data_IF_008176997176
#
_entry.id   IF_008176997176
#
_cell.length_a   1.000
_cell.length_b   1.000
_cell.length_c   1.000
_cell.angle_alpha   90.00
_cell.angle_beta   90.00
_cell.angle_gamma   90.00
#
_symmetry.space_group_name_H-M   'P 1'
#
loop_
_entity.id
_entity.type
_entity.pdbx_description
1 polymer ?
#
# COMPACT_ATOMS: atom_id res chain seq x y z
N UNK A 1 2.90 -0.29 -3.69
CA UNK A 1 1.99 -0.11 -4.89
C UNK A 1 0.51 -0.86 -5.05
N UNK A 2 0.64 -2.07 -4.52
CA UNK A 2 -0.85 -2.99 -3.96
C UNK A 2 -1.63 -1.99 -3.18
N UNK A 3 -0.90 -1.37 -1.88
CA UNK A 3 -2.06 -0.45 -1.52
C UNK A 3 -2.92 0.64 -1.84
N UNK A 4 -1.71 1.36 -3.71
CA UNK A 4 -2.68 2.54 -4.46
C UNK A 4 -3.70 1.91 -4.87
N UNK A 5 -3.54 0.36 -5.01
CA UNK A 5 -4.51 -0.05 -6.23
C UNK A 5 -6.29 -0.66 -4.83
N UNK A 6 -5.87 -1.27 -3.61
CA UNK A 6 -7.26 -1.35 -2.84
C UNK A 6 -7.75 -0.01 -2.13
N UNK A 7 -6.71 1.18 -2.20
CA UNK A 7 -7.33 2.23 -1.47
C UNK A 7 -8.01 3.22 -2.27
N UNK A 8 -7.80 3.00 -3.61
CA UNK A 8 -8.02 4.27 -4.47
C UNK A 8 -9.34 3.56 -5.26
N UNK A 9 -9.83 2.00 -5.07
CA UNK A 9 -11.01 1.76 -5.88
C UNK A 9 -12.00 1.34 -4.46
N UNK A 10 -11.31 0.46 -3.47
CA UNK A 10 -12.39 0.10 -2.49
C UNK A 10 -12.25 0.56 -1.42
N UNK A 11 -11.46 1.86 -0.96
CA UNK A 11 -11.81 2.55 0.40
C UNK A 11 -13.04 2.82 0.63
N UNK A 12 -13.71 3.53 0.25
CA UNK A 12 -15.35 3.97 0.17
C UNK A 12 -15.88 2.77 0.10
N UNK A 13 -15.96 2.11 -0.52
CA UNK A 13 -17.02 0.66 0.16
C UNK A 13 -16.62 0.14 1.28
N UNK A 14 -15.51 -0.27 1.36
CA UNK A 14 -15.16 -0.55 2.74
C UNK A 14 -15.86 0.09 3.78
N UNK A 15 -14.97 1.46 3.92
CA UNK A 15 -15.82 2.67 4.92
C UNK A 15 -17.41 2.41 4.55
N UNK A 16 -18.15 2.16 4.11
CA UNK A 16 -19.75 2.32 3.62
C UNK A 16 -19.87 1.07 4.12
N UNK A 17 -19.35 -0.42 3.91
CA UNK A 17 -19.61 -1.65 4.34
C UNK A 17 -19.32 -2.60 5.33
N UNK A 18 -18.26 -1.79 5.57
CA UNK A 18 -17.47 -2.36 7.10
C UNK A 18 -17.98 -1.08 8.28
N UNK A 19 -17.44 -0.06 8.38
CA UNK A 19 -17.45 0.74 8.82
C UNK A 19 -18.75 1.74 9.17
N UNK A 20 -20.04 1.38 8.42
CA UNK A 20 -20.84 2.08 8.60
C UNK A 20 -21.29 3.52 8.05
N UNK A 21 -20.07 3.77 7.83
CA UNK A 21 -20.46 5.55 7.25
C UNK A 21 -21.22 6.09 6.02
N UNK A 22 -21.73 6.93 6.82
CA UNK A 22 -22.35 7.71 5.39
C UNK A 22 -22.05 8.54 4.38
N UNK A 23 -22.26 9.25 3.38
CA UNK A 23 -21.70 10.05 2.23
C UNK A 23 -20.62 10.76 2.81
N UNK A 24 -21.33 12.40 3.38
CA UNK A 24 -20.01 12.92 3.95
C UNK A 24 -19.14 12.43 5.07
N UNK A 25 -18.86 11.62 5.61
CA UNK A 25 -18.16 10.78 6.52
C UNK A 25 -16.75 10.45 5.38
N UNK A 26 -17.45 9.30 5.05
CA UNK A 26 -16.52 8.52 3.57
C UNK A 26 -15.97 9.89 3.00
N UNK A 27 -16.62 10.91 2.24
CA UNK A 27 -15.74 11.94 1.80
C UNK A 27 -14.79 12.65 2.71
N UNK A 28 -15.06 13.64 3.74
CA UNK A 28 -14.19 13.77 4.88
C UNK A 28 -13.16 12.93 5.07
N UNK A 29 -13.04 11.21 5.58
CA UNK A 29 -12.18 10.80 5.58
C UNK A 29 -10.79 10.76 4.47
N UNK A 30 -11.77 10.00 3.28
CA UNK A 30 -10.59 9.85 1.62
C UNK A 30 -10.16 11.97 1.73
N UNK A 31 -10.53 12.39 2.18
CA UNK A 31 -9.92 13.97 1.95
C UNK A 31 -8.52 14.11 2.90
N UNK A 32 -9.12 13.20 4.34
CA UNK A 32 -7.77 13.80 5.02
C UNK A 32 -6.80 12.09 4.98
N UNK A 33 -7.29 10.86 4.24
CA UNK A 33 -6.30 10.33 3.34
C UNK A 33 -5.37 10.63 2.66
N UNK A 34 -6.06 12.08 1.92
CA UNK A 34 -5.27 12.46 0.99
C UNK A 34 -4.20 13.60 1.13
N UNK A 35 -4.63 14.82 2.49
CA UNK A 35 -3.42 15.28 2.95
C UNK A 35 -2.23 14.35 3.90
N UNK A 36 -2.82 13.56 3.99
CA UNK A 36 -2.07 12.31 5.04
C UNK A 36 -1.37 11.63 4.28
N UNK A 37 -1.30 11.73 3.13
CA UNK A 37 -0.78 11.08 1.82
C UNK A 37 0.48 11.98 1.61
N UNK A 38 0.03 13.15 0.74
CA UNK A 38 1.17 14.22 0.94
C UNK A 38 1.75 14.59 1.84
N UNK A 39 1.43 14.40 3.33
CA UNK A 39 2.16 15.07 4.66
C UNK A 39 3.04 13.82 4.54
N UNK A 40 2.89 12.09 4.37
CA UNK A 40 3.51 11.13 4.35
C UNK A 40 4.64 10.97 3.32
N UNK A 41 4.36 11.40 2.10
CA UNK A 41 5.59 11.45 0.98
C UNK A 41 6.78 12.49 1.55
N UNK A 42 6.48 13.40 2.21
CA UNK A 42 7.25 14.48 3.00
C UNK A 42 8.14 13.59 4.05
N UNK A 43 7.55 13.05 4.27
CA UNK A 43 7.75 12.58 5.93
C UNK A 43 9.25 11.57 6.01
N UNK A 44 8.16 10.66 5.14
CA UNK A 44 9.23 9.42 4.02
C UNK A 44 9.97 9.73 3.63
N UNK A 45 9.96 10.71 2.19
CA UNK A 45 11.50 11.32 1.88
C UNK A 45 12.53 11.97 2.81
N UNK A 46 11.57 12.73 3.92
CA UNK A 46 13.11 13.46 4.45
C UNK A 46 13.49 11.96 5.65
N UNK A 47 13.03 11.47 5.87
CA UNK A 47 13.11 9.88 6.39
C UNK A 47 14.81 9.34 5.88
N UNK A 48 14.01 9.10 4.45
CA UNK A 48 15.49 8.68 3.71
C UNK A 48 16.31 9.23 3.69
N UNK A 49 16.07 10.78 3.62
CA UNK A 49 17.42 11.62 2.78
C UNK A 49 18.14 11.54 4.35
N UNK A 50 18.19 11.58 5.84
CA UNK A 50 18.21 11.68 6.95
C UNK A 50 19.15 10.01 7.34
N UNK A 51 18.32 9.28 7.06
CA UNK A 51 19.24 7.83 6.36
C UNK A 51 20.15 7.77 6.14
N UNK A 52 19.81 7.71 4.60
CA UNK A 52 21.08 8.07 4.13
C UNK A 52 22.39 8.97 4.08
N UNK A 53 21.84 10.05 5.09
CA UNK A 53 22.95 11.06 6.20
C UNK A 53 23.53 10.22 6.82
N UNK A 54 22.91 9.45 7.60
CA UNK A 54 23.53 8.34 8.65
C UNK A 54 24.29 7.75 8.04
N UNK A 55 24.68 7.23 6.82
CA UNK A 55 25.28 6.14 6.26
C UNK A 55 24.11 4.54 6.13
N UNK A 56 22.72 4.91 6.38
CA UNK A 56 22.04 3.63 6.63
C UNK A 56 21.65 3.01 5.17
N UNK A 57 21.18 2.12 5.34
CA UNK A 57 20.74 1.88 3.93
C UNK A 57 19.73 2.08 3.33
N UNK A 58 19.63 2.47 1.69
CA UNK A 58 18.40 3.19 1.25
C UNK A 58 17.05 2.58 0.96
N UNK A 59 16.91 1.19 1.24
CA UNK A 59 16.01 0.22 1.30
C UNK A 59 15.60 0.04 2.87
N UNK A 60 15.88 1.04 3.85
CA UNK A 60 15.60 0.74 5.24
C UNK A 60 14.33 1.06 5.43
N UNK A 61 14.19 2.90 5.33
CA UNK A 61 12.61 3.76 5.27
C UNK A 61 11.60 2.65 4.27
N UNK A 62 11.64 2.46 3.51
CA UNK A 62 11.09 1.87 2.30
C UNK A 62 10.58 0.16 2.98
N UNK A 63 11.29 -0.52 3.92
CA UNK A 63 11.26 -2.22 4.41
C UNK A 63 10.34 -1.50 5.79
N UNK A 64 10.86 -0.16 6.70
CA UNK A 64 9.86 0.00 7.63
C UNK A 64 8.23 0.48 7.29
N UNK A 65 8.31 1.26 6.63
CA UNK A 65 6.87 1.50 5.61
C UNK A 65 5.91 0.16 5.28
N UNK A 66 6.94 -0.52 4.57
CA UNK A 66 6.16 -1.97 3.81
C UNK A 66 5.65 -2.31 5.34
N UNK A 67 6.74 -2.59 6.44
CA UNK A 67 5.98 -3.24 7.91
C UNK A 67 4.92 -2.56 8.53
N UNK A 68 4.96 -1.82 8.59
CA UNK A 68 3.84 -0.48 9.05
C UNK A 68 2.71 -0.64 8.10
N UNK A 69 2.77 -0.71 7.27
CA UNK A 69 1.58 -1.26 6.17
C UNK A 69 0.82 -2.71 6.25
N UNK A 70 1.98 -3.31 6.44
CA UNK A 70 1.57 -4.76 6.59
C UNK A 70 0.53 -5.07 7.89
N UNK A 71 0.95 -4.07 9.34
CA UNK A 71 0.21 -3.97 10.68
C UNK A 71 -0.90 -4.02 10.18
N UNK A 72 -0.87 -2.30 9.73
CA UNK A 72 -2.24 -1.01 9.76
C UNK A 72 -3.00 -1.97 9.01
N UNK A 73 -2.90 -3.09 7.69
CA UNK A 73 -4.28 -3.88 7.17
C UNK A 73 -4.60 -4.85 7.77
N UNK A 74 -3.58 -5.48 8.86
CA UNK A 74 -4.40 -6.51 9.89
C UNK A 74 -4.82 -6.22 10.62
N UNK A 75 -4.79 -4.97 11.21
CA UNK A 75 -5.71 -3.78 11.58
C UNK A 75 -6.73 -3.48 11.55
N UNK A 76 -6.60 -3.33 10.02
CA UNK A 76 -8.30 -3.22 9.48
C UNK A 76 -9.14 -4.55 8.95
N UNK A 77 -8.31 -5.73 8.81
CA UNK A 77 -8.98 -7.12 8.97
C UNK A 77 -9.93 -7.62 10.12
N UNK A 78 -9.17 -6.80 11.35
CA UNK A 78 -10.26 -6.70 12.49
C UNK A 78 -11.31 -6.24 12.37
N UNK A 79 -11.62 -5.56 11.44
CA UNK A 79 -13.21 -5.06 11.31
C UNK A 79 -13.40 -3.93 12.28
N UNK A 80 -12.50 -2.67 13.24
CA UNK A 80 -12.80 -1.95 13.96
C UNK A 80 -14.40 -1.43 13.62
N UNK A 81 -15.32 -1.35 14.73
CA UNK A 81 -16.50 -0.27 14.51
C UNK A 81 -16.29 0.81 15.38
N UNK A 82 -15.04 1.29 15.66
CA UNK A 82 -15.16 2.67 16.80
C UNK A 82 -14.48 3.41 15.25
N UNK A 83 -15.61 4.55 14.54
CA UNK A 83 -14.88 6.30 14.27
C UNK A 83 -13.73 6.08 13.94
N UNK A 84 -13.02 6.34 15.09
CA UNK A 84 -11.89 7.14 15.65
C UNK A 84 -10.39 6.18 15.40
N UNK A 85 -10.84 5.25 15.43
CA UNK A 85 -9.88 4.20 15.22
C UNK A 85 -9.97 3.65 13.95
N UNK A 86 -10.97 3.47 13.10
CA UNK A 86 -10.60 3.71 11.87
C UNK A 86 -10.39 4.48 11.16
N UNK A 87 -10.75 5.69 11.60
CA UNK A 87 -9.80 7.36 10.83
C UNK A 87 -8.25 7.24 11.14
N UNK A 88 -7.84 6.89 12.48
CA UNK A 88 -6.33 6.89 12.33
C UNK A 88 -5.72 5.95 11.99
N UNK A 89 -6.16 4.41 11.34
CA UNK A 89 -6.02 3.26 11.07
C UNK A 89 -5.71 3.97 9.48
N UNK A 90 -7.00 4.19 8.63
CA UNK A 90 -6.95 5.22 7.10
C UNK A 90 -5.67 6.04 7.42
N UNK A 91 -5.65 6.87 8.21
CA UNK A 91 -4.37 8.03 8.00
C UNK A 91 -3.26 7.53 8.20
N UNK A 92 -3.14 6.53 9.27
CA UNK A 92 -1.52 6.18 9.39
C UNK A 92 -0.80 4.86 7.56
N UNK A 93 -2.45 4.32 6.96
CA UNK A 93 -1.62 4.05 6.18
C UNK A 93 -1.62 4.64 5.13
N UNK A 94 -2.38 5.56 5.16
CA UNK A 94 -1.56 6.48 3.83
C UNK A 94 -0.09 7.19 4.02
N UNK A 95 0.06 8.11 5.16
CA UNK A 95 1.78 7.83 5.24
C UNK A 95 2.38 7.08 5.16
N UNK A 96 2.14 5.84 5.28
CA UNK A 96 2.92 4.79 5.53
C UNK A 96 3.25 3.97 3.92
N UNK A 97 1.79 4.20 3.31
CA UNK A 97 1.73 4.30 1.87
C UNK A 97 2.87 4.64 1.16
N UNK A 98 2.51 6.19 1.18
CA UNK A 98 3.46 7.38 0.70
C UNK A 98 5.31 7.10 0.48
N UNK A 99 5.26 6.52 1.31
CA UNK A 99 6.67 5.32 0.96
C UNK A 99 7.39 5.08 -1.01
N UNK A 100 6.00 4.88 -1.29
CA UNK A 100 6.70 4.03 -3.11
C UNK A 100 6.88 4.90 -3.74
N UNK A 101 7.35 6.02 -4.04
CA UNK A 101 8.01 6.74 -4.37
C UNK A 101 9.21 6.95 -4.39
N UNK A 102 9.67 6.69 -3.07
CA UNK A 102 11.25 6.65 -2.65
C UNK A 102 11.70 4.96 -2.89
N UNK A 103 11.02 4.07 -2.86
CA UNK A 103 10.91 2.74 -3.49
C UNK A 103 11.60 2.63 -5.16
N UNK A 104 10.90 3.68 -5.74
CA UNK A 104 10.93 3.95 -7.36
C UNK A 104 11.85 4.78 -7.95
N UNK A 105 12.59 5.27 -6.61
CA UNK A 105 13.91 6.00 -7.03
C UNK A 105 15.08 5.38 -6.61
N UNK A 106 15.13 4.74 -6.29
CA UNK A 106 16.18 3.40 -5.55
C UNK A 106 16.33 2.74 -7.07
N UNK A 107 14.97 2.01 -7.11
CA UNK A 107 14.77 1.28 -8.63
C UNK A 107 16.17 1.97 -9.68
N UNK A 108 15.16 2.96 -10.24
CA UNK A 108 15.71 3.86 -11.30
C UNK A 108 17.14 4.06 -10.81
N UNK A 109 17.79 4.37 -9.63
CA UNK A 109 19.04 4.37 -9.65
C UNK A 109 19.87 3.33 -9.76
N UNK A 110 19.59 1.90 -9.87
CA UNK A 110 20.44 0.55 -10.33
C UNK A 110 20.38 0.51 -11.74
N UNK A 111 19.87 1.41 -12.66
CA UNK A 111 20.46 1.24 -14.35
C UNK A 111 21.07 3.06 -14.29
N UNK A 112 21.82 2.64 -15.36
CA UNK A 112 22.87 3.74 -16.40
C UNK A 112 21.77 5.00 -16.43
N UNK A 113 22.22 5.97 -16.20
CA UNK A 113 21.36 7.26 -16.64
C UNK A 113 20.56 7.06 -17.96
N UNK A 114 21.03 6.72 -18.89
CA UNK A 114 20.74 6.92 -20.79
C UNK A 114 19.86 5.67 -20.37
N UNK A 115 19.11 4.71 -19.83
CA UNK A 115 18.29 4.17 -19.33
C UNK A 115 17.00 4.50 -18.45
N UNK A 116 17.35 5.47 -17.86
CA UNK A 116 15.93 5.85 -16.55
C UNK A 116 14.89 6.35 -17.41
N UNK A 117 15.03 6.67 -18.76
CA UNK A 117 13.19 7.23 -19.21
C UNK A 117 12.82 5.59 -19.14
N UNK A 118 13.51 4.48 -19.95
CA UNK A 118 13.06 3.27 -20.39
C UNK A 118 12.57 2.12 -18.92
N UNK A 119 13.44 2.14 -17.93
CA UNK A 119 13.20 1.81 -16.65
C UNK A 119 11.57 2.68 -16.26
N UNK A 120 12.32 3.96 -15.41
CA UNK A 120 10.84 4.68 -15.56
C UNK A 120 9.40 4.45 -16.06
N UNK A 121 9.67 4.05 -17.37
CA UNK A 121 8.28 3.80 -18.18
C UNK A 121 7.78 2.51 -17.69
N UNK A 122 9.02 1.68 -18.21
CA UNK A 122 8.21 0.12 -17.91
C UNK A 122 7.68 -0.67 -16.31
N UNK A 123 8.44 0.43 -15.31
CA UNK A 123 8.33 -0.01 -14.01
C UNK A 123 6.69 0.76 -13.86
N UNK A 124 6.18 1.51 -14.14
CA UNK A 124 5.21 2.59 -13.87
C UNK A 124 4.49 1.79 -14.66
N UNK A 125 3.79 0.98 -16.09
CA UNK A 125 3.43 0.68 -16.73
C UNK A 125 3.11 -0.83 -16.23
N UNK A 126 4.17 -1.33 -15.89
CA UNK A 126 3.98 -2.72 -15.13
C UNK A 126 2.96 -2.03 -13.66
N UNK A 127 3.44 -1.18 -13.30
CA UNK A 127 2.63 -1.13 -11.87
C UNK A 127 1.13 -0.53 -11.86
N UNK A 128 0.81 0.48 -12.84
CA UNK A 128 -0.62 0.32 -13.47
C UNK A 128 -1.06 -0.89 -13.94
N UNK A 129 -0.68 -1.71 -14.40
CA UNK A 129 -1.27 -3.44 -14.93
C UNK A 129 -1.62 -3.84 -13.52
N UNK A 130 -0.54 -3.88 -12.88
CA UNK A 130 -0.27 -5.02 -11.21
C UNK A 130 -1.46 -4.26 -10.96
N UNK A 131 -1.91 -2.92 -10.84
CA UNK A 131 -2.73 -2.47 -9.61
C UNK A 131 -4.01 -2.63 -10.47
N UNK A 132 -4.52 -2.58 -11.70
CA UNK A 132 -5.94 -2.93 -12.30
C UNK A 132 -5.93 -4.74 -11.92
N UNK A 133 -5.17 -5.62 -12.20
CA UNK A 133 -5.13 -7.03 -11.51
C UNK A 133 -5.69 -7.06 -10.22
N UNK A 134 -5.08 -6.53 -9.28
CA UNK A 134 -5.42 -6.62 -8.16
C UNK A 134 -6.77 -5.64 -7.75
N UNK A 135 -6.74 -5.00 -8.60
CA UNK A 135 -8.55 -3.87 -7.69
C UNK A 135 -9.52 -5.27 -8.49
N UNK A 136 -9.31 -6.00 -9.50
CA UNK A 136 -9.93 -6.94 -10.53
C UNK A 136 -10.10 -8.06 -9.46
N UNK A 137 -9.17 -8.50 -8.99
CA UNK A 137 -8.93 -9.64 -7.99
C UNK A 137 -9.66 -9.52 -6.42
N UNK A 138 -9.78 -7.96 -6.17
CA UNK A 138 -10.54 -7.63 -4.97
C UNK A 138 -11.68 -8.16 -5.28
N UNK A 139 -12.46 -7.24 -6.59
CA UNK A 139 -13.82 -7.03 -6.48
C UNK A 139 -14.07 -8.91 -6.62
N UNK A 140 -13.18 -9.54 -7.85
CA UNK A 140 -13.67 -10.96 -8.04
C UNK A 140 -14.07 -11.86 -6.23
N UNK A 141 -13.14 -11.47 -5.00
CA UNK A 141 -13.04 -11.97 -3.85
C UNK A 141 -14.29 -11.28 -3.63
N UNK A 142 -14.55 -10.33 -3.44
CA UNK A 142 -15.88 -9.54 -2.61
C UNK A 142 -17.34 -10.46 -3.30
N UNK A 143 -17.15 -10.97 -4.63
CA UNK A 143 -18.03 -11.20 -4.90
C UNK A 143 -18.70 -12.81 -5.29
N UNK A 144 -17.31 -13.18 -4.05
CA UNK A 144 -17.66 -14.65 -3.51
C UNK A 144 -18.80 -14.82 -2.20
N UNK A 145 -19.06 -13.61 -1.78
CA UNK A 145 -19.97 -13.45 -0.45
C UNK A 145 -21.46 -12.86 -0.90
N UNK A 146 -22.24 -13.01 -0.43
CA UNK A 146 -23.80 -12.57 -0.73
C UNK A 146 -23.94 -11.37 -0.54
N UNK A 147 -24.42 -10.32 -1.46
CA UNK A 147 -24.59 -8.73 -0.91
C UNK A 147 -25.44 -8.63 0.26
N UNK A 148 -25.11 -7.55 0.76
CA UNK A 148 -25.83 -7.55 2.11
C UNK A 148 -27.16 -7.15 1.79
N UNK A 149 -27.93 -6.40 2.49
CA UNK A 149 -29.23 -6.53 2.53
C UNK A 149 -29.59 -4.86 1.80
N UNK A 150 -28.50 -3.86 2.51
CA UNK A 150 -28.05 -2.40 1.59
C UNK A 150 -27.30 -2.30 -0.05
N UNK A 151 -27.29 -3.71 -0.62
CA UNK A 151 -26.86 -3.30 -1.71
C UNK A 151 -24.82 -3.51 -2.00
N UNK A 152 -24.43 -3.42 -0.47
CA UNK A 152 -23.08 -3.43 -0.24
C UNK A 152 -22.31 -5.02 0.02
N UNK A 153 -21.47 -4.88 0.10
CA UNK A 153 -20.56 -5.70 0.00
C UNK A 153 -20.21 -6.70 1.54
N UNK A 154 -20.34 -7.92 1.79
CA UNK A 154 -20.09 -8.67 2.93
C UNK A 154 -19.19 -8.37 3.75
N UNK A 155 -18.67 -7.77 4.48
CA UNK A 155 -17.79 -7.40 5.67
C UNK A 155 -16.52 -8.05 5.44
N UNK A 156 -16.66 -9.84 5.66
CA UNK A 156 -16.09 -10.90 5.59
C UNK A 156 -15.08 -10.88 4.24
N UNK A 157 -15.79 -10.64 3.04
CA UNK A 157 -14.87 -10.52 1.67
C UNK A 157 -13.89 -9.56 1.74
N UNK A 158 -14.56 -8.38 2.62
CA UNK A 158 -13.01 -7.01 2.58
C UNK A 158 -11.85 -7.71 3.39
N UNK A 159 -11.62 -8.62 4.45
CA UNK A 159 -10.86 -8.88 5.30
C UNK A 159 -10.00 -10.13 4.03
N UNK A 160 -10.66 -10.80 3.50
CA UNK A 160 -9.72 -11.84 2.29
C UNK A 160 -9.37 -11.09 1.26
N UNK A 161 -10.21 -9.87 0.36
CA UNK A 161 -9.37 -8.80 0.35
C UNK A 161 -7.85 -8.56 0.38
N UNK A 162 -8.29 -7.92 1.81
CA UNK A 162 -7.06 -7.33 3.10
C UNK A 162 -6.38 -8.87 2.48
N UNK A 163 -6.52 -9.89 3.19
CA UNK A 163 -5.08 -10.69 3.24
C UNK A 163 -4.22 -10.92 1.86
N UNK A 164 -5.35 -10.93 0.52
CA UNK A 164 -4.74 -11.05 -0.48
C UNK A 164 -3.48 -9.85 -0.86
N UNK A 165 -3.69 -8.62 -0.37
CA UNK A 165 -2.77 -7.55 -0.57
C UNK A 165 -1.54 -7.82 0.47
N UNK A 166 -1.74 -8.47 1.83
CA UNK A 166 -1.16 -8.57 2.57
C UNK A 166 0.06 -9.89 1.95
N UNK A 167 -0.78 -10.88 1.64
CA UNK A 167 0.22 -11.97 0.74
C UNK A 167 1.15 -11.60 -0.54
N UNK A 168 0.69 -10.66 -1.19
CA UNK A 168 1.52 -10.01 -2.00
C UNK A 168 2.37 -9.18 -1.86
N UNK A 169 2.44 -8.60 -0.64
CA UNK A 169 3.17 -7.99 -0.01
C UNK A 169 4.52 -8.67 0.70
N UNK A 170 3.84 -9.45 1.31
CA UNK A 170 4.89 -10.98 1.88
C UNK A 170 5.99 -11.35 1.18
N UNK A 171 5.24 -12.14 0.35
CA UNK A 171 5.88 -12.39 -1.12
C UNK A 171 6.73 -11.25 -2.29
N UNK A 172 6.72 -9.97 -2.01
CA UNK A 172 7.34 -9.37 -2.80
C UNK A 172 8.59 -9.35 -1.87
N UNK A 173 8.23 -8.90 -0.69
CA UNK A 173 9.08 -8.90 0.59
C UNK A 173 10.02 -10.16 0.61
N UNK A 174 9.66 -11.04 0.98
CA UNK A 174 10.41 -12.31 0.69
C UNK A 174 11.00 -12.54 -0.30
N UNK A 175 10.53 -12.56 -1.79
CA UNK A 175 11.52 -12.18 -3.47
C UNK A 175 12.82 -11.19 -2.82
N UNK A 176 12.77 -10.03 -2.52
CA UNK A 176 13.89 -8.84 -2.64
C UNK A 176 14.35 -9.75 -0.88
N UNK A 177 14.09 -10.16 -0.35
CA UNK A 177 15.20 -10.50 0.94
C UNK A 177 16.03 -11.59 0.32
N UNK A 178 15.50 -12.69 -0.81
CA UNK A 178 16.28 -13.55 -1.17
C UNK A 178 17.40 -13.29 -2.53
N UNK A 179 16.60 -12.27 -3.02
CA UNK A 179 17.56 -11.79 -4.28
C UNK A 179 18.94 -10.61 -3.44
N UNK A 180 18.55 -10.02 -1.96
CA UNK A 180 19.85 -9.35 -1.65
C UNK A 180 20.51 -10.25 -0.93
N UNK A 181 20.13 -11.68 -0.74
CA UNK A 181 21.55 -12.57 -0.19
C UNK A 181 22.19 -12.85 -1.10
N UNK A 182 21.29 -13.41 -2.14
CA UNK A 182 22.12 -14.00 -3.45
C UNK A 182 22.95 -13.19 -4.08
N UNK A 183 22.98 -12.11 -3.90
CA UNK A 183 23.79 -10.72 -4.57
C UNK A 183 25.17 -10.57 -3.92
N UNK A 184 25.00 -10.59 -2.86
CA UNK A 184 26.03 -10.77 -1.94
C UNK A 184 27.09 -12.08 -1.72
N UNK A 185 26.77 -13.19 -1.94
CA UNK A 185 27.08 -14.44 -2.24
C UNK A 185 28.18 -14.80 -3.62
N UNK A 186 27.92 -13.45 -4.24
CA UNK A 186 28.22 -13.37 -5.73
C UNK A 186 29.40 -12.17 -6.02
N UNK A 187 29.83 -11.55 -4.71
CA UNK A 187 30.37 -10.16 -4.66
C UNK A 187 31.51 -10.53 -3.46
N UNK A 188 31.56 -12.27 -3.00
CA UNK A 188 32.90 -12.68 -2.57
C UNK A 188 33.48 -13.79 -3.15
#
# INVERSE_FOLDING_TARGET
MFNFAYLGLWAGPWLRDVAGMDGPARAGVLLLYTFAMVAGSMLTGSAASRANAAGLPSFLVPIVCLVGLVLLQAGLMLQPSQPSVVLVLWLAIAVFGAAGPAGFIVLCQMFPPEQTGRVSTAVNTLTLGFAFLVQAAIGWILDLWPRTASDGWDPDGYSWALALTVALQALAALVMATAHRRGRAISV
#
